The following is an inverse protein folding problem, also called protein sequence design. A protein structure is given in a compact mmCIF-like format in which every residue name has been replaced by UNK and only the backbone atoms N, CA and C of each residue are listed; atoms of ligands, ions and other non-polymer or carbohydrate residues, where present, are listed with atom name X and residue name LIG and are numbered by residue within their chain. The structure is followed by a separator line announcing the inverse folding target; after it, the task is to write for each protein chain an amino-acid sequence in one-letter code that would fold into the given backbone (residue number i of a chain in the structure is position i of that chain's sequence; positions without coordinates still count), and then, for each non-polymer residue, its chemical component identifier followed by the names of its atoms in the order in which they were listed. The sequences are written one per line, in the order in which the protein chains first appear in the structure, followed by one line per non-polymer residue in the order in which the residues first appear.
data_IF_280317834855
#
_entry.id   IF_280317834855
#
_cell.length_a   1.000
_cell.length_b   1.000
_cell.length_c   1.000
_cell.angle_alpha   90.00
_cell.angle_beta   90.00
_cell.angle_gamma   90.00
#
_symmetry.space_group_name_H-M   'P 1'
#
loop_
_entity.id
_entity.type
_entity.pdbx_description
1 polymer ?
#
# COMPACT_ATOMS: atom_id res chain seq x y z
N UNK A 1 3.61 10.49 -12.25
CA UNK A 1 3.44 11.51 -12.27
C UNK A 1 4.05 11.86 -10.76
N UNK A 2 5.27 12.34 -10.62
CA UNK A 2 6.11 12.83 -9.21
C UNK A 2 6.36 14.33 -9.02
N UNK A 3 5.73 15.37 -8.67
CA UNK A 3 6.42 16.31 -8.29
C UNK A 3 7.26 16.77 -7.29
N UNK A 4 8.08 17.86 -7.40
CA UNK A 4 9.07 17.80 -6.23
C UNK A 4 8.75 17.50 -4.78
N UNK A 5 9.45 17.75 -3.45
CA UNK A 5 8.58 17.95 -2.73
C UNK A 5 7.50 17.42 -2.38
N UNK A 6 7.57 16.01 -2.69
CA UNK A 6 7.16 14.82 -2.20
C UNK A 6 7.75 13.97 -1.10
N UNK A 7 7.69 13.69 -0.35
CA UNK A 7 8.42 12.53 0.99
C UNK A 7 7.36 11.66 1.41
N UNK A 8 8.30 10.14 1.62
CA UNK A 8 7.48 8.97 2.32
C UNK A 8 8.29 8.65 3.36
N UNK A 9 7.59 8.30 4.20
CA UNK A 9 8.36 7.33 5.71
C UNK A 9 7.49 5.95 5.45
N UNK A 10 8.59 5.48 5.87
CA UNK A 10 8.16 4.26 6.50
C UNK A 10 8.83 3.75 7.90
N UNK A 11 8.76 3.65 9.05
CA UNK A 11 9.23 3.71 9.86
C UNK A 11 10.20 4.14 10.63
N UNK A 12 11.30 4.19 10.60
CA UNK A 12 12.23 5.05 10.39
C UNK A 12 13.18 5.50 8.76
N UNK A 13 12.67 4.55 7.95
CA UNK A 13 13.44 5.25 6.54
C UNK A 13 12.49 6.12 6.05
N UNK A 14 13.32 7.40 5.21
CA UNK A 14 12.69 7.98 4.56
C UNK A 14 12.75 7.75 3.27
N UNK A 15 11.99 7.86 2.52
CA UNK A 15 12.11 7.51 0.98
C UNK A 15 11.56 7.99 -0.09
N UNK A 16 11.83 8.10 -1.41
CA UNK A 16 10.90 9.18 -2.32
C UNK A 16 10.27 8.51 -3.96
N UNK A 17 8.91 8.56 -4.17
CA UNK A 17 9.04 7.92 -5.26
C UNK A 17 10.07 8.32 -6.61
N UNK A 18 10.38 7.82 -7.37
CA UNK A 18 10.42 7.82 -9.07
C UNK A 18 9.84 7.38 -9.94
N UNK A 19 9.33 8.00 -10.86
CA UNK A 19 8.59 7.89 -11.88
C UNK A 19 9.21 7.09 -12.99
N UNK A 20 8.62 5.89 -13.08
CA UNK A 20 8.79 4.30 -13.51
C UNK A 20 9.58 3.48 -13.02
N UNK A 21 9.96 4.11 -11.44
CA UNK A 21 10.27 2.91 -10.45
C UNK A 21 9.11 2.56 -9.35
N UNK A 22 9.62 0.99 -8.60
CA UNK A 22 8.72 0.58 -7.63
C UNK A 22 9.53 0.85 -6.19
N UNK A 23 8.47 1.51 -5.16
CA UNK A 23 8.62 1.74 -3.79
C UNK A 23 7.90 0.22 -3.39
N UNK A 24 8.64 -0.79 -2.93
CA UNK A 24 7.87 -2.02 -2.04
C UNK A 24 8.40 -1.53 -0.48
N UNK A 25 7.04 -1.46 0.29
CA UNK A 25 7.25 -1.63 1.36
C UNK A 25 6.14 -2.34 2.00
N UNK A 26 6.26 -2.20 3.41
CA UNK A 26 5.10 -3.09 4.51
C UNK A 26 4.28 -2.16 5.20
N UNK A 27 2.95 -1.96 4.83
CA UNK A 27 2.12 -0.67 4.89
C UNK A 27 1.38 -1.15 6.36
N UNK A 28 2.19 -2.53 6.90
CA UNK A 28 1.71 -2.41 8.82
C UNK A 28 2.43 -1.72 9.41
N UNK A 29 3.35 -1.01 8.77
CA UNK A 29 4.66 -0.59 9.54
C UNK A 29 4.33 1.94 9.51
N UNK A 30 4.14 1.58 10.69
CA UNK A 30 3.74 3.46 10.67
C UNK A 30 4.52 4.11 9.41
N UNK A 31 3.23 4.52 8.44
CA UNK A 31 3.75 5.05 7.72
C UNK A 31 3.30 6.81 7.32
N UNK A 32 3.77 7.10 6.55
CA UNK A 32 3.74 8.94 6.37
C UNK A 32 3.37 9.25 4.63
N UNK A 33 2.70 9.58 3.96
CA UNK A 33 3.26 10.65 2.70
C UNK A 33 2.56 11.86 2.57
N UNK A 34 3.69 12.49 2.73
CA UNK A 34 3.74 14.09 2.72
C UNK A 34 3.47 14.81 0.92
N UNK A 35 2.65 15.98 0.54
CA UNK A 35 2.75 16.30 -0.59
C UNK A 35 2.85 17.52 -0.21
N UNK A 36 4.30 18.11 -0.52
CA UNK A 36 4.20 19.88 0.14
C UNK A 36 4.30 20.29 -1.16
N UNK A 37 3.97 19.93 -2.67
CA UNK A 37 4.28 20.24 -3.86
C UNK A 37 2.98 21.63 -4.17
N UNK A 38 3.06 22.16 -4.87
CA UNK A 38 1.79 22.95 -5.28
C UNK A 38 0.95 22.11 -6.67
N UNK A 39 1.30 20.37 -6.35
CA UNK A 39 1.14 19.66 -7.95
C UNK A 39 0.59 18.36 -7.62
N UNK A 40 -0.47 18.33 -7.94
CA UNK A 40 -1.01 16.48 -8.05
C UNK A 40 0.31 15.82 -8.31
N UNK A 41 0.66 15.18 -6.90
CA UNK A 41 1.02 13.41 -7.00
C UNK A 41 0.30 12.57 -7.71
N UNK A 42 0.29 11.39 -8.09
CA UNK A 42 -0.24 10.41 -8.99
C UNK A 42 0.83 9.17 -8.67
N UNK A 43 0.29 8.37 -7.84
CA UNK A 43 1.07 6.86 -7.86
C UNK A 43 -0.37 5.62 -7.65
N UNK A 44 0.36 4.70 -8.65
CA UNK A 44 -0.63 3.68 -8.76
C UNK A 44 -0.31 2.87 -7.50
N UNK A 45 -0.99 2.11 -6.92
CA UNK A 45 -0.73 1.41 -5.59
C UNK A 45 -1.54 -0.04 -5.83
N UNK A 46 -1.13 -1.30 -5.58
CA UNK A 46 -1.60 -2.50 -5.63
C UNK A 46 -0.40 -3.19 -4.11
N UNK A 47 -1.62 -4.11 -4.03
CA UNK A 47 -0.70 -5.17 -2.56
C UNK A 47 -1.04 -6.37 -3.27
N UNK A 48 0.23 -7.09 -2.64
CA UNK A 48 0.76 -8.45 -3.01
C UNK A 48 1.05 -9.40 -2.01
N UNK A 49 0.60 -10.70 -2.25
CA UNK A 49 0.95 -11.45 -1.00
C UNK A 49 2.44 -11.23 -0.01
N UNK A 50 2.03 -11.55 1.25
CA UNK A 50 3.50 -11.13 2.09
C UNK A 50 4.15 -12.54 1.29
N UNK A 51 5.38 -12.69 0.91
CA UNK A 51 5.78 -14.00 0.45
C UNK A 51 6.54 -14.56 1.99
N UNK A 52 5.93 -14.77 2.70
CA UNK A 52 5.75 -15.51 3.79
C UNK A 52 4.81 -16.50 4.08
N UNK A 53 3.31 -15.88 3.16
CA UNK A 53 2.38 -16.79 3.20
C UNK A 53 2.49 -17.88 2.50
N UNK A 54 2.36 -18.76 3.15
CA UNK A 54 1.94 -20.01 2.12
C UNK A 54 0.35 -19.98 1.86
N UNK A 55 0.59 -20.83 0.42
CA UNK A 55 -0.54 -20.72 -0.34
C UNK A 55 -2.07 -21.31 0.05
N UNK A 56 -1.55 -22.14 1.26
CA UNK A 56 -3.45 -22.14 1.74
C UNK A 56 -3.71 -21.26 3.19
N UNK A 57 -2.96 -20.20 3.35
CA UNK A 57 -3.24 -18.97 4.43
C UNK A 57 -3.12 -17.64 3.55
N UNK A 58 -2.79 -17.65 1.86
CA UNK A 58 -3.82 -16.84 1.31
C UNK A 58 -4.85 -17.39 1.05
N UNK A 59 -5.74 -18.38 1.04
CA UNK A 59 -6.50 -18.82 0.51
C UNK A 59 -7.37 -18.65 1.72
N UNK A 60 -7.41 -18.59 2.93
CA UNK A 60 -8.11 -18.90 4.00
C UNK A 60 -8.42 -17.08 4.09
N UNK A 61 -7.34 -16.64 4.10
CA UNK A 61 -7.47 -14.59 3.93
C UNK A 61 -8.71 -14.43 2.94
N UNK A 62 -8.31 -14.84 1.81
CA UNK A 62 -9.46 -14.54 0.41
C UNK A 62 -10.73 -14.99 0.63
N UNK A 63 -10.63 -16.26 1.55
CA UNK A 63 -12.25 -16.54 1.73
C UNK A 63 -12.53 -15.44 2.91
N UNK A 64 -11.76 -15.34 3.79
CA UNK A 64 -12.63 -14.85 4.83
C UNK A 64 -13.12 -13.26 4.46
N UNK A 65 -11.93 -12.47 3.83
CA UNK A 65 -12.23 -10.96 2.93
C UNK A 65 -13.50 -11.50 2.50
N UNK A 66 -13.62 -12.00 1.66
CA UNK A 66 -14.83 -12.42 0.60
C UNK A 66 -16.08 -12.41 1.33
N UNK A 67 -16.41 -13.13 2.39
CA UNK A 67 -17.20 -13.57 3.59
C UNK A 67 -17.81 -11.96 4.04
N UNK A 68 -16.40 -11.28 4.43
CA UNK A 68 -17.02 -10.51 5.04
C UNK A 68 -17.25 -8.93 5.01
N UNK A 69 -16.85 -9.21 3.23
CA UNK A 69 -17.62 -7.88 2.19
C UNK A 69 -19.10 -8.36 1.65
N UNK A 70 -19.41 -9.46 2.23
CA UNK A 70 -20.91 -9.80 1.45
C UNK A 70 -21.92 -9.57 2.84
N UNK A 71 -21.06 -9.86 4.42
CA UNK A 71 -22.17 -9.68 5.15
C UNK A 71 -22.15 -7.99 5.21
N UNK A 72 -21.22 -7.45 5.35
CA UNK A 72 -20.88 -5.81 5.71
C UNK A 72 -21.97 -5.40 4.14
N UNK A 73 -22.75 -6.35 3.27
CA UNK A 73 -23.51 -5.66 2.22
C UNK A 73 -24.49 -5.81 2.46
N UNK A 74 -25.47 -7.20 3.46
CA UNK A 74 -26.29 -6.88 3.74
C UNK A 74 -26.83 -6.59 4.85
N UNK A 75 -26.32 -5.60 5.29
CA UNK A 75 -26.45 -5.10 6.82
C UNK A 75 -25.99 -3.47 6.47
#
# INVERSE_FOLDING_TARGET
VVPPDCSYRVGFEHRTWTEGELLIFDDTIEHTARNDSDQLRVILIFDVWNPLLAPEEREAVRVLAATSRAFAAEY
#
